data_IF_589231206914
#
_entry.id   IF_589231206914
#
_cell.length_a   1.000
_cell.length_b   1.000
_cell.length_c   1.000
_cell.angle_alpha   90.00
_cell.angle_beta   90.00
_cell.angle_gamma   90.00
#
_symmetry.space_group_name_H-M   'P 1'
#
loop_
_entity.id
_entity.type
_entity.pdbx_description
1 polymer ?
#
# COMPACT_ATOMS: atom_id res chain seq x y z
N UNK A 1 -2.62 -3.04 14.89
CA UNK A 1 -1.99 -3.27 14.27
C UNK A 1 -2.10 -4.85 13.04
N UNK A 2 -2.97 -5.13 12.79
CA UNK A 2 -2.40 -6.39 11.53
C UNK A 2 -2.83 -6.38 10.30
N UNK A 3 -2.03 -6.61 9.74
CA UNK A 3 -2.08 -6.34 8.13
C UNK A 3 -2.13 -7.88 7.39
N UNK A 4 -3.39 -7.60 6.44
CA UNK A 4 -3.79 -8.91 5.69
C UNK A 4 -3.50 -8.95 4.40
N UNK A 5 -3.13 -9.44 3.39
CA UNK A 5 -3.23 -9.89 1.92
C UNK A 5 -4.78 -10.24 1.59
N UNK A 6 -5.37 -9.34 0.70
CA UNK A 6 -6.55 -9.80 0.68
C UNK A 6 -6.75 -10.49 -1.17
N UNK A 7 -5.66 -9.83 -2.28
CA UNK A 7 -6.34 -10.28 -3.55
C UNK A 7 -4.65 -10.95 -3.67
N UNK A 8 -4.39 -11.38 -4.68
CA UNK A 8 -3.13 -11.27 -5.44
C UNK A 8 -2.43 -10.03 -6.10
N UNK A 9 -1.02 -10.52 -6.04
CA UNK A 9 -0.64 -9.00 -6.58
C UNK A 9 -0.36 -9.56 -7.78
N UNK A 10 -1.02 -8.77 -8.73
CA UNK A 10 -0.58 -8.27 -10.51
C UNK A 10 0.42 -7.32 -10.71
N UNK A 11 1.99 -8.53 -11.41
CA UNK A 11 3.28 -8.03 -11.78
C UNK A 11 2.93 -7.09 -12.86
N UNK A 12 2.74 -6.10 -12.84
CA UNK A 12 2.52 -5.11 -14.09
C UNK A 12 3.52 -4.73 -14.86
N UNK A 13 4.59 -4.43 -13.76
CA UNK A 13 6.13 -4.03 -14.57
C UNK A 13 6.87 -4.76 -13.64
N UNK A 14 8.57 -4.82 -13.95
CA UNK A 14 9.77 -4.83 -13.55
C UNK A 14 9.82 -4.64 -11.86
N UNK A 15 9.54 -3.29 -11.73
CA UNK A 15 9.18 -2.73 -10.36
C UNK A 15 8.42 -3.08 -9.32
N UNK A 16 7.06 -3.43 -9.78
CA UNK A 16 6.21 -3.76 -9.17
C UNK A 16 6.18 -4.90 -7.71
N UNK A 17 7.48 -5.57 -7.27
CA UNK A 17 7.73 -6.68 -7.08
C UNK A 17 8.11 -5.75 -5.80
N UNK A 18 9.55 -5.25 -6.02
CA UNK A 18 10.04 -4.05 -5.54
C UNK A 18 9.03 -3.15 -4.21
N UNK A 19 8.43 -2.50 -5.28
CA UNK A 19 7.38 -1.61 -4.61
C UNK A 19 6.77 -2.18 -3.65
N UNK A 20 6.34 -3.42 -4.11
CA UNK A 20 4.76 -4.21 -3.35
C UNK A 20 5.76 -4.60 -1.68
N UNK A 21 6.98 -5.33 -2.07
CA UNK A 21 7.71 -5.30 -0.28
C UNK A 21 8.50 -4.75 0.34
N UNK A 22 8.54 -3.51 -0.50
CA UNK A 22 9.32 -2.07 0.25
C UNK A 22 7.85 -1.17 0.98
N UNK A 23 7.00 -1.40 0.20
CA UNK A 23 5.70 -0.68 1.34
C UNK A 23 4.83 -1.69 2.03
N UNK A 24 5.36 -3.16 2.10
CA UNK A 24 4.90 -3.94 2.98
C UNK A 24 5.66 -3.77 4.43
N UNK A 25 6.66 -3.43 4.26
CA UNK A 25 7.82 -2.92 5.11
C UNK A 25 7.33 -1.72 6.01
N UNK A 26 7.47 -0.99 5.67
CA UNK A 26 7.12 0.31 5.68
C UNK A 26 5.35 -0.10 6.41
N UNK A 27 4.87 -0.70 6.17
CA UNK A 27 3.47 -0.77 6.89
C UNK A 27 3.71 -2.01 8.01
N UNK A 28 5.06 -2.75 8.50
CA UNK A 28 5.51 -3.86 8.99
C UNK A 28 5.61 -2.72 10.44
N UNK A 29 6.79 -1.57 9.96
CA UNK A 29 7.46 -0.73 10.96
C UNK A 29 6.26 -0.35 12.05
N UNK A 30 5.19 0.63 11.93
CA UNK A 30 4.09 1.34 12.26
C UNK A 30 3.40 0.31 13.64
N UNK A 31 3.82 0.88 15.34
CA UNK A 31 2.38 0.25 15.90
C UNK A 31 0.99 1.02 16.49
N UNK A 32 1.25 1.73 15.85
CA UNK A 32 -0.29 2.66 16.07
C UNK A 32 -0.58 3.26 14.82
N UNK A 33 -2.00 3.97 14.54
CA UNK A 33 -2.50 4.45 13.13
C UNK A 33 -1.44 5.77 12.70
N UNK A 34 -1.25 7.02 13.88
CA UNK A 34 -0.43 7.54 14.08
C UNK A 34 1.12 7.60 13.54
N UNK A 35 1.60 6.61 13.73
CA UNK A 35 3.22 6.25 13.41
C UNK A 35 3.09 5.56 11.76
N UNK A 36 1.63 4.94 11.18
CA UNK A 36 1.44 4.76 9.75
C UNK A 36 1.02 5.97 8.94
N UNK A 37 0.55 7.06 9.85
CA UNK A 37 0.67 8.26 8.63
C UNK A 37 1.38 9.26 8.47
N UNK A 38 2.43 9.11 9.62
CA UNK A 38 3.72 9.55 9.71
C UNK A 38 4.87 8.51 8.73
N UNK A 39 4.53 7.67 9.06
CA UNK A 39 5.06 6.94 7.85
C UNK A 39 5.04 7.20 6.40
N UNK A 40 4.25 6.70 6.18
CA UNK A 40 3.86 7.23 5.05
C UNK A 40 3.81 9.04 4.09
N UNK A 41 3.52 9.43 5.48
CA UNK A 41 3.88 11.26 5.14
C UNK A 41 5.27 11.29 4.44
N UNK A 42 6.46 10.89 5.13
CA UNK A 42 7.75 11.37 5.50
C UNK A 42 8.75 9.94 4.50
N UNK A 43 8.43 9.46 3.86
CA UNK A 43 8.97 8.30 3.59
C UNK A 43 9.56 9.01 2.26
N UNK A 44 10.50 8.55 1.26
CA UNK A 44 11.13 8.84 0.02
C UNK A 44 10.63 8.10 -1.08
N UNK A 45 10.32 7.14 -0.95
CA UNK A 45 9.74 6.41 -2.26
C UNK A 45 8.10 6.89 -2.49
N UNK A 46 7.45 8.10 -1.90
CA UNK A 46 6.09 8.11 -1.70
C UNK A 46 5.41 8.34 -3.26
N UNK A 47 5.94 8.73 -4.22
CA UNK A 47 5.83 8.61 -5.74
C UNK A 47 6.22 7.37 -6.67
N UNK A 48 6.73 6.52 -5.94
CA UNK A 48 6.62 4.56 -6.41
C UNK A 48 5.75 4.25 -5.98
N UNK A 49 5.17 4.64 -4.47
CA UNK A 49 4.25 3.75 -4.32
C UNK A 49 3.01 4.37 -4.82
N UNK A 50 2.91 5.90 -5.17
CA UNK A 50 1.13 6.23 -5.68
C UNK A 50 1.04 5.86 -7.36
N UNK A 51 2.63 5.52 -7.60
CA UNK A 51 2.44 4.88 -9.21
C UNK A 51 1.88 3.47 -8.70
N UNK A 52 2.25 2.56 -8.15
CA UNK A 52 1.68 0.96 -8.30
C UNK A 52 0.20 1.34 -7.28
N UNK A 53 0.48 1.91 -6.05
CA UNK A 53 -0.53 1.75 -4.74
C UNK A 53 -1.32 2.93 -5.11
N UNK A 54 -2.91 2.61 -4.77
CA UNK A 54 -3.76 3.73 -4.01
C UNK A 54 -4.55 3.15 -2.71
N UNK A 55 -4.47 4.12 -1.93
CA UNK A 55 -4.56 3.68 -0.53
C UNK A 55 -5.44 4.75 0.08
N UNK A 56 -6.12 4.41 1.55
CA UNK A 56 -7.28 5.23 1.67
C UNK A 56 -7.54 5.29 3.26
N UNK A 57 -7.87 5.65 4.16
CA UNK A 57 -8.05 5.70 5.54
C UNK A 57 -9.83 5.25 5.68
N UNK A 58 -10.03 4.60 6.69
CA UNK A 58 -11.02 3.93 7.34
C UNK A 58 -11.71 4.88 8.78
N UNK A 59 -12.56 4.34 9.38
CA UNK A 59 -12.90 4.55 10.45
C UNK A 59 -11.60 3.43 11.22
N UNK A 60 -11.77 2.37 11.54
CA UNK A 60 -10.85 1.93 12.19
C UNK A 60 -9.68 0.68 11.21
N UNK A 61 -9.23 0.95 9.99
CA UNK A 61 -8.79 0.49 8.81
C UNK A 61 -7.81 1.03 8.15
N UNK A 62 -6.88 0.80 7.34
CA UNK A 62 -6.64 1.64 6.45
C UNK A 62 -5.90 0.15 5.58
N UNK A 63 -6.57 0.93 3.69
CA UNK A 63 -7.07 -0.47 2.87
C UNK A 63 -6.07 0.34 1.44
N UNK A 64 -5.59 -1.17 0.55
CA UNK A 64 -4.84 -0.43 -0.03
C UNK A 64 -4.95 -1.31 -1.30
N UNK A 65 -5.38 -0.88 -2.74
CA UNK A 65 -5.64 -1.31 -3.81
C UNK A 65 -4.55 -0.84 -4.77
N UNK A 66 -4.25 -2.34 -5.65
CA UNK A 66 -3.18 -1.77 -6.83
C UNK A 66 -3.64 -0.71 -7.97
N UNK A 67 -2.84 0.14 -8.07
CA UNK A 67 -3.19 0.70 -9.63
C UNK A 67 -1.80 0.93 -10.54
N UNK A 68 -2.49 0.60 -12.12
CA UNK A 68 -2.04 0.47 -12.80
C UNK A 68 -0.91 1.04 -13.48
N UNK A 69 0.52 1.05 -13.75
CA UNK A 69 1.62 2.13 -13.90
C UNK A 69 1.50 2.65 -15.13
N UNK A 70 1.16 2.06 -16.22
CA UNK A 70 0.77 2.16 -17.41
C UNK A 70 -0.40 3.23 -17.89
N UNK A 71 -1.62 2.51 -17.46
CA UNK A 71 -3.16 3.55 -17.52
C UNK A 71 -3.76 4.15 -16.50
N UNK A 72 -3.15 3.54 -15.11
CA UNK A 72 -3.48 4.73 -13.82
C UNK A 72 -5.09 3.82 -13.27
N UNK A 73 -5.48 3.07 -13.65
CA UNK A 73 -6.42 2.04 -13.35
C UNK A 73 -6.43 1.35 -12.06
N UNK A 74 -7.24 1.37 -11.27
CA UNK A 74 -7.32 0.74 -10.03
C UNK A 74 -7.67 -0.48 -10.05
N UNK A 75 -7.11 -1.47 -9.66
CA UNK A 75 -7.91 -2.76 -9.45
C UNK A 75 -9.20 -2.96 -9.01
N UNK A 76 -9.89 -3.70 -9.21
CA UNK A 76 -11.15 -3.74 -8.27
C UNK A 76 -11.30 -3.86 -6.70
N UNK A 77 -10.44 -5.24 -6.64
CA UNK A 77 -10.53 -5.66 -5.46
C UNK A 77 -9.30 -5.02 -4.28
N UNK A 78 -9.57 -4.82 -3.29
CA UNK A 78 -8.28 -4.33 -2.50
C UNK A 78 -7.16 -5.70 -2.44
N UNK A 79 -5.98 -4.91 -2.23
CA UNK A 79 -4.69 -6.01 -2.31
C UNK A 79 -4.90 -6.18 -1.02
N UNK A 80 -4.83 -5.34 -0.11
CA UNK A 80 -4.25 -5.96 1.74
C UNK A 80 -4.78 -4.73 2.32
N UNK A 81 -5.49 -4.65 3.93
CA UNK A 81 -5.84 -4.10 4.93
C UNK A 81 -5.06 -4.27 5.75
N UNK A 82 -5.00 -3.16 6.73
CA UNK A 82 -4.22 -2.54 7.68
C UNK A 82 -5.39 -2.55 9.59
N UNK A 83 -5.69 -2.90 10.03
CA UNK A 83 -6.66 -3.32 11.30
C UNK A 83 -6.20 -2.72 11.87
N UNK A 84 -6.61 -1.72 12.75
CA UNK A 84 -5.65 -0.58 14.16
C UNK A 84 -6.10 -1.85 15.32
#
# INVERSE_FOLDING_TARGET
MTIQIESVINQWDSETDEVIIRFLNLLALPKTRRELEQALDFTPFKEQYKKHLQWGWGSRHFWVKQRCPYNGSVAENRLLIVEF
#
